data_IF_682338409185
#
_entry.id   IF_682338409185
#
_cell.length_a   1.000
_cell.length_b   1.000
_cell.length_c   1.000
_cell.angle_alpha   90.00
_cell.angle_beta   90.00
_cell.angle_gamma   90.00
#
_symmetry.space_group_name_H-M   'P 1'
#
loop_
_entity.id
_entity.type
_entity.pdbx_description
1 polymer ?
#
# COMPACT_ATOMS: atom_id res chain seq x y z
N UNK A 1 -28.18 23.57 32.72
CA UNK A 1 -26.89 24.51 32.49
C UNK A 1 -25.74 23.22 32.83
N UNK A 2 -26.29 22.08 31.40
CA UNK A 2 -25.98 20.87 31.08
C UNK A 2 -25.81 20.48 29.86
N UNK A 3 -25.45 21.48 28.86
CA UNK A 3 -25.09 21.23 27.37
C UNK A 3 -24.27 22.10 26.16
N UNK A 4 -23.20 22.44 27.26
CA UNK A 4 -21.91 22.59 26.39
C UNK A 4 -20.66 22.10 27.75
N UNK A 5 -20.54 20.99 27.74
CA UNK A 5 -19.44 19.95 27.86
C UNK A 5 -19.13 20.22 26.38
N UNK A 6 -17.93 21.29 26.35
CA UNK A 6 -17.14 21.43 24.34
C UNK A 6 -16.65 19.74 24.75
N UNK A 7 -17.35 19.29 23.82
CA UNK A 7 -16.42 17.88 23.59
C UNK A 7 -15.09 18.50 23.46
N UNK A 8 -14.40 18.62 24.55
CA UNK A 8 -12.76 19.13 24.71
C UNK A 8 -11.96 18.01 23.02
N UNK A 9 -11.14 18.94 22.22
CA UNK A 9 -10.51 18.60 21.30
C UNK A 9 -11.86 17.69 20.11
N UNK A 10 -12.53 18.03 20.18
CA UNK A 10 -13.43 17.58 18.86
C UNK A 10 -13.35 18.71 18.22
N UNK A 11 -13.63 18.65 16.83
CA UNK A 11 -13.43 19.90 15.79
C UNK A 11 -14.84 20.41 15.35
N UNK A 12 -15.12 21.47 15.52
CA UNK A 12 -16.45 22.23 15.30
C UNK A 12 -17.14 21.51 13.89
N UNK A 13 -17.87 21.60 13.69
CA UNK A 13 -19.04 20.67 12.57
C UNK A 13 -19.01 21.78 11.37
N UNK A 14 -19.03 23.41 11.72
CA UNK A 14 -18.56 23.79 10.66
C UNK A 14 -17.61 24.14 10.17
N UNK A 15 -16.14 23.50 10.43
CA UNK A 15 -15.01 23.42 10.02
C UNK A 15 -15.15 22.19 9.63
N UNK A 16 -15.53 20.86 10.01
CA UNK A 16 -15.54 19.65 9.45
C UNK A 16 -16.34 20.02 7.90
N UNK A 17 -17.57 20.62 8.45
CA UNK A 17 -18.31 20.37 6.73
C UNK A 17 -17.46 21.23 5.86
N UNK A 18 -16.91 22.69 5.86
CA UNK A 18 -15.68 23.16 5.35
C UNK A 18 -14.60 22.79 4.84
N UNK A 19 -14.26 21.64 5.51
CA UNK A 19 -13.05 20.76 4.53
C UNK A 19 -13.41 20.01 3.97
N UNK A 20 -14.84 19.05 4.09
CA UNK A 20 -15.32 18.10 3.35
C UNK A 20 -15.37 19.00 2.16
N UNK A 21 -16.53 19.86 2.03
CA UNK A 21 -16.53 20.87 0.95
C UNK A 21 -15.55 21.19 -0.37
N UNK A 22 -14.24 21.58 0.62
CA UNK A 22 -13.02 21.87 0.13
C UNK A 22 -12.42 20.24 -0.93
N UNK A 23 -12.36 19.65 0.25
CA UNK A 23 -12.30 18.19 -0.54
C UNK A 23 -12.55 17.43 -1.62
N UNK A 24 -13.67 17.66 -1.11
CA UNK A 24 -14.89 17.22 -2.57
C UNK A 24 -14.96 17.93 -3.81
N UNK A 25 -14.44 19.72 -4.05
CA UNK A 25 -14.36 19.91 -4.67
C UNK A 25 -13.43 20.19 -5.58
N UNK A 26 -11.80 20.07 -4.78
CA UNK A 26 -10.44 20.40 -5.65
C UNK A 26 -9.62 18.77 -5.33
N UNK A 27 -10.22 17.50 -5.00
CA UNK A 27 -9.85 16.48 -5.04
C UNK A 27 -10.16 15.00 -5.46
N UNK A 28 -9.72 14.69 -6.78
CA UNK A 28 -10.82 13.75 -7.30
C UNK A 28 -9.88 11.98 -6.85
N UNK A 29 -11.00 11.06 -7.06
CA UNK A 29 -10.35 9.96 -6.81
C UNK A 29 -10.75 9.11 -7.64
N UNK A 30 -9.77 7.85 -8.52
CA UNK A 30 -10.06 6.68 -9.34
C UNK A 30 -10.64 5.77 -8.67
N UNK A 31 -11.96 6.54 -8.41
CA UNK A 31 -12.95 5.72 -8.19
C UNK A 31 -14.85 6.24 -8.25
N UNK A 32 -15.52 6.01 -7.81
CA UNK A 32 -17.38 6.30 -8.12
C UNK A 32 -17.40 7.32 -6.77
N UNK A 33 -18.25 8.58 -7.45
CA UNK A 33 -18.23 9.61 -6.47
C UNK A 33 -18.91 9.01 -5.12
N UNK A 34 -19.28 8.21 -5.33
CA UNK A 34 -20.13 8.00 -3.49
C UNK A 34 -18.89 6.87 -2.58
N UNK A 35 -17.79 6.45 -3.21
CA UNK A 35 -17.37 5.92 -2.52
C UNK A 35 -15.72 7.20 -2.25
N UNK A 36 -15.84 7.63 -3.36
CA UNK A 36 -15.30 8.76 -2.68
C UNK A 36 -15.04 9.55 -1.85
N UNK A 37 -16.45 9.75 -1.60
CA UNK A 37 -17.00 10.76 -0.39
C UNK A 37 -16.84 9.80 1.40
N UNK A 38 -16.92 8.44 0.92
CA UNK A 38 -16.82 7.29 1.86
C UNK A 38 -14.88 7.79 2.54
N UNK A 39 -14.21 7.96 1.56
CA UNK A 39 -12.92 7.79 2.16
C UNK A 39 -12.34 9.32 2.33
N UNK A 40 -13.37 10.20 1.80
CA UNK A 40 -13.08 11.48 2.49
C UNK A 40 -13.51 11.54 3.90
N UNK A 41 -14.35 11.46 4.48
CA UNK A 41 -15.16 11.05 5.76
C UNK A 41 -13.88 10.78 6.30
N UNK A 42 -13.46 9.88 6.04
CA UNK A 42 -12.15 9.17 6.90
C UNK A 42 -11.07 10.07 7.10
N UNK A 43 -10.58 10.38 5.64
CA UNK A 43 -9.76 11.52 5.99
C UNK A 43 -9.57 12.79 6.61
N UNK A 44 -11.06 13.16 6.66
CA UNK A 44 -11.53 14.51 7.79
C UNK A 44 -10.83 14.31 9.17
N UNK A 45 -10.51 13.13 9.47
CA UNK A 45 -10.64 12.76 10.99
C UNK A 45 -8.77 13.13 11.12
N UNK A 46 -8.17 12.39 10.47
CA UNK A 46 -7.08 12.60 10.25
C UNK A 46 -6.22 14.46 9.84
N UNK A 47 -7.24 14.67 9.24
CA UNK A 47 -6.85 16.15 8.84
C UNK A 47 -7.08 17.06 10.35
N UNK A 48 -8.46 16.75 11.19
CA UNK A 48 -8.48 17.41 12.37
C UNK A 48 -7.30 17.53 13.00
N UNK A 49 -6.86 15.85 13.31
CA UNK A 49 -6.19 15.63 14.29
C UNK A 49 -4.82 16.69 13.70
N UNK A 50 -4.35 16.19 12.65
CA UNK A 50 -3.06 17.29 11.94
C UNK A 50 -3.29 18.82 11.84
N UNK A 51 -4.10 19.23 11.92
CA UNK A 51 -4.54 20.99 11.79
C UNK A 51 -4.73 20.93 10.51
N UNK A 52 -4.58 20.36 9.15
CA UNK A 52 -4.55 20.49 7.89
C UNK A 52 -5.72 20.93 7.05
N UNK A 53 -5.98 21.96 6.36
CA UNK A 53 -6.72 22.25 5.87
C UNK A 53 -7.75 22.86 6.38
N UNK A 54 -9.18 23.19 6.47
CA UNK A 54 -9.27 23.96 7.24
C UNK A 54 -9.44 24.57 8.69
N UNK A 55 -8.71 23.23 9.29
CA UNK A 55 -8.51 23.46 10.92
C UNK A 55 -6.77 24.51 11.41
N UNK A 56 -6.45 24.84 9.92
CA UNK A 56 -5.60 25.88 9.83
C UNK A 56 -4.60 26.07 10.91
N UNK A 57 -3.56 24.40 11.36
CA UNK A 57 -2.99 24.12 12.21
C UNK A 57 -3.45 24.09 13.81
N UNK A 58 -4.54 24.07 13.89
CA UNK A 58 -5.34 24.19 15.29
C UNK A 58 -5.58 22.20 15.13
N UNK A 59 -5.01 21.58 16.41
CA UNK A 59 -5.21 20.71 16.43
C UNK A 59 -6.72 19.94 17.35
N UNK A 60 -7.31 18.81 16.90
CA UNK A 60 -8.30 18.28 17.19
C UNK A 60 -8.55 16.54 17.70
N UNK A 61 -7.55 16.80 18.11
CA UNK A 61 -7.20 14.93 18.10
C UNK A 61 -8.31 13.87 18.62
N UNK A 62 -8.95 14.60 19.36
CA UNK A 62 -10.71 13.41 19.84
C UNK A 62 -11.50 13.26 18.83
N UNK A 63 -11.23 14.53 17.79
CA UNK A 63 -12.27 14.22 16.20
C UNK A 63 -11.85 12.64 16.40
N UNK A 64 -13.53 11.67 15.94
CA UNK A 64 -13.68 10.75 15.27
C UNK A 64 -14.08 10.58 14.02
N UNK A 65 -14.09 9.52 13.37
CA UNK A 65 -14.50 9.34 11.97
C UNK A 65 -16.31 9.29 12.15
N UNK A 66 -16.74 9.10 13.41
CA UNK A 66 -18.17 9.13 13.97
C UNK A 66 -18.56 10.84 14.02
N UNK A 67 -17.76 11.41 14.49
CA UNK A 67 -17.92 13.18 15.05
C UNK A 67 -18.05 13.58 13.55
N UNK A 68 -17.25 13.04 12.31
CA UNK A 68 -17.23 13.76 11.17
C UNK A 68 -18.64 13.18 10.40
N UNK A 69 -18.97 12.28 10.49
CA UNK A 69 -20.24 11.56 9.52
C UNK A 69 -21.76 12.39 10.20
N UNK A 70 -21.73 12.69 12.05
CA UNK A 70 -22.32 13.19 12.53
C UNK A 70 -22.53 14.70 12.13
N UNK A 71 -21.17 15.58 12.15
CA UNK A 71 -20.78 16.61 11.48
C UNK A 71 -21.43 16.91 10.04
N UNK A 72 -21.28 16.21 9.37
CA UNK A 72 -21.76 16.23 7.96
C UNK A 72 -23.52 16.17 7.69
N UNK A 73 -23.76 15.35 8.88
CA UNK A 73 -25.50 15.65 8.79
C UNK A 73 -25.58 13.89 8.26
N UNK A 74 -24.79 13.07 8.37
CA UNK A 74 -25.23 11.50 7.37
C UNK A 74 -25.27 10.87 8.79
N UNK A 75 -25.87 9.60 8.25
CA UNK A 75 -26.31 8.32 8.87
C UNK A 75 -25.28 7.71 9.38
N UNK A 76 -24.81 7.55 10.62
CA UNK A 76 -23.61 6.76 10.87
C UNK A 76 -24.01 4.75 10.94
N UNK A 77 -24.89 4.38 10.95
CA UNK A 77 -25.32 2.88 10.80
C UNK A 77 -25.03 3.01 8.76
N UNK A 78 -25.88 3.80 8.24
CA UNK A 78 -25.38 3.55 6.94
C UNK A 78 -24.23 3.87 6.26
N UNK A 79 -23.64 4.69 6.68
CA UNK A 79 -22.15 4.83 6.29
C UNK A 79 -21.33 3.92 6.73
N UNK A 80 -21.41 3.68 7.81
CA UNK A 80 -20.87 1.78 8.63
C UNK A 80 -21.08 0.64 7.55
N UNK A 81 -22.43 0.56 7.06
CA UNK A 81 -22.61 -0.39 6.20
C UNK A 81 -22.48 -0.28 4.60
N UNK A 82 -22.51 0.91 4.38
CA UNK A 82 -21.63 0.73 2.96
C UNK A 82 -20.34 0.59 2.93
N UNK A 83 -19.36 0.71 3.83
CA UNK A 83 -17.83 0.74 3.90
C UNK A 83 -18.03 -1.04 4.14
N UNK A 84 -18.60 -1.54 5.07
CA UNK A 84 -19.10 -3.33 5.30
C UNK A 84 -19.13 -3.72 3.94
N UNK A 85 -20.32 -3.22 3.08
CA UNK A 85 -20.71 -4.28 1.51
C UNK A 85 -19.40 -3.91 0.55
N UNK A 86 -18.74 -3.00 0.71
CA UNK A 86 -17.07 -2.83 -0.21
C UNK A 86 -15.82 -3.72 0.25
N UNK A 87 -16.55 -4.38 1.37
CA UNK A 87 -15.55 -5.59 2.21
C UNK A 87 -15.77 -6.39 1.48
N UNK A 88 -16.74 -6.80 1.95
CA UNK A 88 -17.49 -8.05 1.83
C UNK A 88 -17.60 -8.07 0.51
N UNK A 89 -17.32 -7.13 -0.60
CA UNK A 89 -17.33 -7.84 -2.01
C UNK A 89 -15.94 -8.16 -2.37
N UNK A 90 -15.07 -8.08 -1.59
CA UNK A 90 -13.13 -8.61 -1.76
C UNK A 90 -14.00 -9.28 -0.96
N UNK A 91 -13.95 -10.00 -0.13
CA UNK A 91 -14.01 -11.03 1.58
C UNK A 91 -14.98 -12.30 0.07
N UNK A 92 -16.23 -12.30 -0.30
CA UNK A 92 -16.95 -13.39 -1.79
C UNK A 92 -16.35 -13.23 -2.61
N UNK A 93 -15.70 -12.70 -3.05
CA UNK A 93 -14.25 -13.26 -3.78
C UNK A 93 -13.40 -13.93 -3.60
N UNK A 94 -12.37 -14.31 -2.66
CA UNK A 94 -12.15 -15.22 -2.06
C UNK A 94 -12.79 -16.22 -1.78
N UNK A 95 -13.51 -16.11 -1.16
CA UNK A 95 -14.33 -17.28 -0.91
C UNK A 95 -14.73 -18.08 -2.33
N UNK A 96 -15.46 -17.18 -3.18
CA UNK A 96 -15.74 -17.89 -4.45
C UNK A 96 -14.28 -18.57 -4.85
N UNK A 97 -13.45 -18.03 -4.84
CA UNK A 97 -12.28 -18.64 -5.30
C UNK A 97 -12.07 -19.97 -4.81
N UNK A 98 -11.83 -19.86 -3.62
CA UNK A 98 -11.64 -20.85 -2.70
C UNK A 98 -12.75 -22.01 -2.75
N UNK A 99 -13.81 -21.89 -3.50
CA UNK A 99 -14.76 -23.35 -3.54
C UNK A 99 -14.23 -23.22 -5.20
N UNK A 100 -13.38 -23.02 -6.18
CA UNK A 100 -12.69 -23.16 -7.12
C UNK A 100 -14.03 -22.11 -8.46
N UNK A 101 -14.86 -21.49 -7.72
CA UNK A 101 -15.53 -20.37 -8.84
C UNK A 101 -14.60 -20.02 -9.17
N UNK A 102 -14.43 -19.78 -11.09
CA UNK A 102 -14.14 -18.55 -12.05
C UNK A 102 -14.05 -17.16 -11.84
N UNK A 103 -13.03 -16.49 -11.32
CA UNK A 103 -12.95 -15.35 -10.88
C UNK A 103 -11.86 -14.61 -11.75
N UNK A 104 -11.83 -14.34 -12.70
CA UNK A 104 -10.95 -14.09 -13.67
C UNK A 104 -10.84 -12.46 -13.65
N UNK A 105 -11.97 -11.74 -12.70
CA UNK A 105 -11.85 -9.98 -12.47
C UNK A 105 -12.89 -9.75 -11.19
N UNK A 106 -11.66 -8.42 -11.13
CA UNK A 106 -12.03 -7.80 -10.24
C UNK A 106 -13.34 -6.88 -9.80
N UNK A 107 -14.36 -7.72 -10.13
CA UNK A 107 -15.56 -7.13 -9.95
C UNK A 107 -16.42 -8.05 -8.36
N UNK A 108 -17.56 -7.15 -8.34
CA UNK A 108 -18.37 -8.00 -7.32
C UNK A 108 -19.37 -8.54 -8.12
N UNK A 109 -20.57 -9.37 -7.38
CA UNK A 109 -21.61 -9.96 -7.76
C UNK A 109 -22.54 -9.38 -9.34
N UNK A 110 -22.73 -8.12 -9.13
CA UNK A 110 -23.43 -7.12 -9.77
C UNK A 110 -22.00 -6.96 -10.87
N UNK A 111 -21.41 -7.16 -11.23
CA UNK A 111 -20.41 -6.88 -12.23
C UNK A 111 -19.73 -5.26 -11.91
N UNK A 112 -19.41 -5.06 -11.34
CA UNK A 112 -19.04 -3.32 -10.87
C UNK A 112 -17.79 -3.64 -10.45
N UNK A 113 -16.89 -3.21 -10.81
CA UNK A 113 -15.54 -3.09 -10.19
C UNK A 113 -15.17 -2.72 -8.62
N UNK A 114 -14.32 -3.60 -8.44
CA UNK A 114 -14.15 -3.70 -7.04
C UNK A 114 -13.61 -2.12 -6.41
N UNK A 115 -13.89 -1.50 -5.45
CA UNK A 115 -13.94 -0.47 -5.06
C UNK A 115 -14.19 0.77 -5.63
N UNK A 116 -15.02 0.64 -6.91
CA UNK A 116 -15.61 1.59 -7.78
C UNK A 116 -14.21 1.88 -8.66
N UNK A 117 -13.50 1.19 -8.79
CA UNK A 117 -12.34 1.33 -9.38
C UNK A 117 -12.49 0.97 -10.68
N UNK A 118 -12.15 2.16 -12.15
CA UNK A 118 -13.14 1.41 -13.43
C UNK A 118 -11.78 0.58 -14.04
N UNK A 119 -10.85 0.56 -13.35
CA UNK A 119 -9.52 -0.02 -14.33
C UNK A 119 -9.63 -1.59 -13.18
N UNK A 120 -9.92 -2.42 -12.58
CA UNK A 120 -9.88 -3.40 -11.82
C UNK A 120 -10.78 -4.02 -12.68
N UNK A 121 -12.22 -3.62 -13.19
CA UNK A 121 -12.82 -4.31 -13.91
C UNK A 121 -12.25 -4.76 -15.13
N UNK A 122 -11.30 -4.24 -15.78
CA UNK A 122 -10.95 -4.53 -17.07
C UNK A 122 -9.64 -5.50 -17.05
N UNK A 123 -8.93 -5.47 -15.92
CA UNK A 123 -7.71 -6.43 -16.02
C UNK A 123 -8.55 -8.07 -15.51
N UNK A 124 -8.14 -8.61 -16.63
CA UNK A 124 -8.32 -10.43 -16.82
C UNK A 124 -6.99 -10.42 -15.74
N UNK A 125 -7.31 -10.97 -14.18
CA UNK A 125 -6.05 -11.65 -13.09
C UNK A 125 -5.77 -13.46 -12.83
N UNK A 126 -5.12 -13.51 -12.87
CA UNK A 126 -5.35 -15.02 -12.33
C UNK A 126 -5.50 -15.06 -10.77
N UNK A 127 -6.76 -15.68 -10.34
CA UNK A 127 -7.56 -15.35 -9.24
C UNK A 127 -6.73 -15.58 -7.51
N UNK A 128 -5.87 -16.80 -8.06
CA UNK A 128 -5.31 -16.96 -6.98
C UNK A 128 -3.75 -16.67 -6.81
N UNK A 129 -3.62 -15.83 -6.97
CA UNK A 129 -2.55 -15.05 -7.39
C UNK A 129 -3.04 -13.71 -6.42
N UNK A 130 -4.16 -13.44 -6.49
CA UNK A 130 -5.05 -12.03 -5.59
C UNK A 130 -4.87 -12.60 -4.48
N UNK A 131 -5.78 -14.03 -4.16
CA UNK A 131 -5.88 -15.22 -2.70
C UNK A 131 -4.62 -14.82 -2.35
N UNK A 132 -3.46 -14.93 -3.13
CA UNK A 132 -2.11 -15.43 -2.28
C UNK A 132 -1.69 -13.51 -1.76
N UNK A 133 -2.27 -12.72 -2.16
CA UNK A 133 -1.85 -11.22 -2.12
C UNK A 133 -2.49 -10.84 -0.96
N UNK A 134 -3.84 -10.95 -1.12
CA UNK A 134 -4.50 -11.23 0.64
C UNK A 134 -4.30 -11.46 1.75
N UNK A 135 -3.76 -12.72 1.14
CA UNK A 135 -3.03 -13.60 2.57
C UNK A 135 -1.63 -12.39 3.01
N UNK A 136 -0.86 -12.47 2.02
CA UNK A 136 0.48 -11.37 2.78
C UNK A 136 -0.19 -10.15 2.58
N UNK A 137 -1.01 -9.22 2.20
CA UNK A 137 -1.31 -8.05 2.60
C UNK A 137 -1.83 -8.23 4.22
N UNK A 138 -2.76 -8.88 4.50
CA UNK A 138 -3.83 -8.92 5.63
C UNK A 138 -2.52 -9.58 7.05
N UNK A 139 -1.36 -10.18 6.34
CA UNK A 139 -0.63 -10.64 7.63
C UNK A 139 0.19 -9.43 7.97
N UNK A 140 1.00 -8.85 6.99
CA UNK A 140 2.48 -7.93 6.71
C UNK A 140 2.13 -6.53 8.19
N UNK A 141 0.65 -6.31 8.24
CA UNK A 141 0.25 -5.54 9.59
C UNK A 141 -0.20 -6.00 10.81
N UNK A 142 -0.20 -7.08 10.84
CA UNK A 142 -0.12 -7.94 12.26
C UNK A 142 1.44 -7.38 12.91
N UNK A 143 0.99 -6.87 14.45
CA UNK A 143 2.09 -6.95 15.48
C UNK A 143 2.84 -7.65 15.97
N UNK A 144 2.71 -9.42 15.66
CA UNK A 144 3.30 -10.53 16.49
C UNK A 144 4.84 -10.65 14.86
N UNK A 145 4.23 -10.80 13.58
CA UNK A 145 4.33 -10.92 12.65
C UNK A 145 5.73 -9.54 11.79
N UNK A 146 5.71 -8.10 12.66
CA UNK A 146 6.35 -6.84 12.44
C UNK A 146 7.29 -7.51 13.72
N UNK A 147 7.31 -7.99 14.74
CA UNK A 147 7.97 -8.42 15.74
C UNK A 147 8.96 -9.49 15.32
N UNK A 148 8.42 -10.37 14.38
CA UNK A 148 9.33 -11.16 14.08
C UNK A 148 10.34 -10.82 12.85
N UNK A 149 9.54 -10.14 12.32
CA UNK A 149 10.54 -9.62 11.20
C UNK A 149 11.44 -8.54 11.67
N UNK A 150 11.16 -7.59 12.77
CA UNK A 150 12.38 -7.06 13.30
C UNK A 150 13.35 -7.73 13.78
N UNK A 151 13.38 -8.74 14.75
CA UNK A 151 14.03 -9.72 15.38
C UNK A 151 14.67 -10.60 14.57
N UNK A 152 14.00 -10.78 13.11
CA UNK A 152 15.23 -11.59 12.20
C UNK A 152 15.77 -10.53 11.22
N UNK A 153 15.69 -9.66 10.87
CA UNK A 153 16.29 -8.08 9.74
C UNK A 153 17.22 -7.15 10.74
N UNK A 154 17.09 -7.22 11.99
CA UNK A 154 17.73 -6.19 12.98
C UNK A 154 16.84 -4.58 12.35
N UNK A 155 15.64 -4.82 12.36
CA UNK A 155 15.15 -3.29 12.09
C UNK A 155 13.99 -3.26 13.17
N UNK A 156 13.85 -1.57 12.95
CA UNK A 156 12.46 -1.22 14.16
C UNK A 156 11.69 -0.87 12.96
N UNK A 157 10.74 -1.46 13.72
CA UNK A 157 9.21 -1.19 12.62
C UNK A 157 8.17 -0.56 13.65
N UNK A 158 7.75 0.89 13.55
CA UNK A 158 6.61 1.34 14.12
C UNK A 158 5.72 0.77 14.14
N UNK A 159 4.49 0.99 15.19
CA UNK A 159 2.70 0.44 14.77
C UNK A 159 2.39 0.40 16.22
N UNK A 160 1.07 0.23 16.37
CA UNK A 160 0.24 0.20 17.19
C UNK A 160 -1.16 -0.35 16.61
N UNK A 161 -2.46 -0.43 17.23
CA UNK A 161 -3.33 -1.29 16.99
C UNK A 161 -4.39 0.22 17.47
N UNK A 162 -5.31 -0.44 17.07
CA UNK A 162 -7.16 0.02 17.58
C UNK A 162 -7.62 -0.51 18.69
N UNK A 163 -8.04 0.44 19.64
CA UNK A 163 -8.75 -0.04 20.97
C UNK A 163 -10.46 0.87 21.12
N UNK A 164 -10.61 0.31 21.81
CA UNK A 164 -12.27 0.78 22.54
C UNK A 164 -11.57 1.81 23.21
N UNK A 165 -11.70 2.84 23.35
CA UNK A 165 -11.13 3.50 24.46
C UNK A 165 -12.20 4.60 25.29
N UNK A 166 -12.53 3.92 26.56
CA UNK A 166 -13.25 5.22 27.79
C UNK A 166 -12.64 6.32 27.95
N UNK A 167 -13.18 7.76 27.09
CA UNK A 167 -13.21 8.95 26.72
C UNK A 167 -13.11 9.47 27.96
N UNK A 168 -13.56 8.80 28.96
CA UNK A 168 -13.95 9.69 30.88
C UNK A 168 -12.60 8.89 31.64
N UNK A 169 -12.30 7.84 31.28
CA UNK A 169 -10.83 7.57 32.48
C UNK A 169 -9.93 8.02 31.19
N UNK A 170 -9.51 8.35 29.74
CA UNK A 170 -8.60 8.73 29.07
C UNK A 170 -8.30 10.05 29.65
N UNK A 171 -9.24 11.04 29.78
CA UNK A 171 -9.42 12.41 30.46
C UNK A 171 -8.68 12.66 31.92
N UNK A 172 -9.33 11.66 32.31
CA UNK A 172 -9.06 11.59 34.36
C UNK A 172 -7.05 10.78 34.28
N UNK A 173 -6.94 10.32 33.52
CA UNK A 173 -5.42 9.61 33.56
C UNK A 173 -4.38 11.15 33.03
N UNK A 174 -4.97 11.75 32.23
CA UNK A 174 -4.42 12.87 31.70
C UNK A 174 -3.89 12.53 30.27
N UNK A 175 -4.58 11.80 29.75
CA UNK A 175 -4.07 10.99 28.38
C UNK A 175 -5.20 11.83 26.98
N UNK A 176 -4.93 11.52 25.66
CA UNK A 176 -5.41 12.05 24.85
C UNK A 176 -4.99 11.80 23.42
N UNK A 177 -5.76 11.86 22.59
CA UNK A 177 -5.37 10.99 20.99
C UNK A 177 -4.01 11.45 20.79
N UNK A 178 -3.31 12.70 21.08
CA UNK A 178 -2.26 13.08 20.64
C UNK A 178 -1.17 12.27 21.54
N UNK A 179 -0.90 11.97 23.05
CA UNK A 179 -0.06 11.30 23.22
C UNK A 179 -0.25 9.74 22.91
N UNK A 180 -1.45 9.08 22.66
CA UNK A 180 -1.86 8.03 22.14
C UNK A 180 -0.75 7.16 21.05
N UNK A 181 -0.99 9.13 20.09
CA UNK A 181 -0.45 8.68 18.68
C UNK A 181 0.70 8.87 18.74
N UNK A 182 2.05 9.68 19.63
CA UNK A 182 3.11 10.10 18.97
C UNK A 182 3.82 9.23 20.56
N UNK A 183 3.59 8.87 21.35
CA UNK A 183 4.28 8.44 22.05
C UNK A 183 4.13 6.41 22.17
N UNK A 184 5.12 5.62 22.80
CA UNK A 184 4.97 4.44 22.82
C UNK A 184 4.26 3.73 23.83
N UNK A 185 3.64 2.97 23.74
CA UNK A 185 2.96 2.67 24.79
C UNK A 185 2.59 1.03 25.02
N UNK A 186 3.50 0.15 24.36
CA UNK A 186 3.68 -1.02 24.38
C UNK A 186 4.19 -1.71 26.30
N UNK A 187 4.09 -0.90 27.15
CA UNK A 187 4.32 -1.92 28.12
C UNK A 187 3.35 -0.74 29.15
N UNK A 188 2.17 -0.01 28.54
CA UNK A 188 1.04 0.70 29.60
C UNK A 188 -0.40 0.11 28.97
N UNK A 189 -0.42 -0.87 28.04
CA UNK A 189 -1.49 -1.70 27.27
C UNK A 189 -2.31 -2.21 28.77
N UNK A 190 -1.26 -3.26 29.39
CA UNK A 190 -2.48 -4.09 30.34
C UNK A 190 -2.74 -3.07 31.53
N UNK A 191 -1.94 -1.70 31.71
CA UNK A 191 -2.21 -0.96 33.06
C UNK A 191 -3.39 -0.21 32.50
N UNK A 192 -3.25 0.24 31.31
CA UNK A 192 -4.45 0.58 30.59
C UNK A 192 -5.80 -0.78 30.19
N UNK A 193 -5.95 -1.64 30.46
CA UNK A 193 -6.75 -2.73 30.65
C UNK A 193 -7.21 -2.95 31.93
N UNK A 194 -6.16 -2.67 32.90
CA UNK A 194 -6.64 -2.89 34.35
C UNK A 194 -7.24 -1.90 34.69
N UNK A 195 -7.55 -0.92 34.37
CA UNK A 195 -7.87 0.55 34.73
C UNK A 195 -9.22 1.07 34.33
N UNK A 196 -9.66 0.05 32.83
CA UNK A 196 -10.58 0.36 32.35
C UNK A 196 -10.49 1.19 31.11
N UNK A 197 -9.24 1.68 31.22
CA UNK A 197 -8.84 2.68 29.60
C UNK A 197 -9.58 1.97 28.69
N UNK A 198 -8.72 0.67 28.21
CA UNK A 198 -8.77 0.01 26.91
C UNK A 198 -9.80 -1.08 27.49
N UNK A 199 -11.31 -1.21 26.84
CA UNK A 199 -12.27 -2.02 27.13
C UNK A 199 -12.19 -3.23 25.71
N UNK A 200 -12.66 -4.13 26.20
CA UNK A 200 -13.02 -5.13 25.03
C UNK A 200 -14.55 -5.78 25.38
N UNK A 201 -15.13 -5.01 24.48
CA UNK A 201 -16.60 -5.21 24.21
C UNK A 201 -16.74 -6.52 24.11
N UNK A 202 -17.55 -7.71 24.86
CA UNK A 202 -18.02 -8.81 24.54
C UNK A 202 -18.97 -8.70 23.05
N UNK A 203 -18.84 -10.23 22.71
CA UNK A 203 -19.98 -10.38 21.39
C UNK A 203 -21.25 -9.70 21.66
N UNK A 204 -22.19 -9.25 20.96
CA UNK A 204 -22.97 -8.41 21.00
C UNK A 204 -23.42 -7.54 22.33
N UNK A 205 -21.94 -6.96 23.10
CA UNK A 205 -22.20 -6.06 23.34
C UNK A 205 -22.46 -4.36 23.18
N UNK A 206 -23.56 -3.95 23.50
CA UNK A 206 -23.73 -2.33 23.03
C UNK A 206 -23.03 -1.54 23.24
N UNK A 207 -22.09 -0.47 22.61
CA UNK A 207 -20.99 0.33 22.71
C UNK A 207 -21.81 1.60 23.33
N UNK A 208 -21.57 1.97 24.28
CA UNK A 208 -22.06 3.39 24.21
C UNK A 208 -20.82 4.55 23.94
N UNK A 209 -21.29 4.40 22.36
CA UNK A 209 -20.97 5.56 21.37
C UNK A 209 -20.50 7.05 21.80
N UNK A 210 -20.96 7.22 23.26
CA UNK A 210 -20.90 8.59 23.73
C UNK A 210 -19.59 8.59 24.22
N UNK A 211 -19.38 7.51 25.33
CA UNK A 211 -17.87 7.50 26.00
C UNK A 211 -17.21 7.19 25.51
N UNK A 212 -17.35 5.80 24.68
CA UNK A 212 -16.55 4.78 24.24
C UNK A 212 -16.22 5.35 22.58
N UNK A 213 -14.51 5.24 22.39
CA UNK A 213 -14.18 5.76 20.88
C UNK A 213 -13.61 4.70 20.93
N UNK A 214 -13.21 4.18 19.34
CA UNK A 214 -12.45 3.16 18.68
C UNK A 214 -11.32 4.69 18.40
N UNK A 215 -9.62 4.01 18.94
CA UNK A 215 -8.62 4.85 18.79
C UNK A 215 -7.94 4.01 18.77
N UNK A 216 -7.00 4.91 17.32
CA UNK A 216 -5.41 4.08 17.47
C UNK A 216 -4.39 4.48 18.82
N UNK A 217 -3.78 3.50 19.59
CA UNK A 217 -2.58 3.55 20.75
C UNK A 217 -1.64 2.91 19.70
N UNK A 218 -0.41 3.59 19.76
CA UNK A 218 0.77 3.72 19.25
C UNK A 218 1.41 2.66 20.16
N UNK A 219 2.00 1.20 20.46
CA UNK A 219 2.78 0.35 20.84
C UNK A 219 4.06 0.78 21.03
N UNK A 220 4.27 1.07 19.61
CA UNK A 220 5.81 0.96 19.54
C UNK A 220 6.13 2.16 18.42
N UNK A 221 7.37 2.83 19.15
CA UNK A 221 7.68 3.80 17.92
C UNK A 221 9.07 3.36 16.63
N UNK A 222 8.79 4.15 15.74
CA UNK A 222 9.47 4.07 14.59
C UNK A 222 8.53 4.28 13.47
N UNK A 223 9.17 4.45 11.71
CA UNK A 223 8.78 5.20 10.91
C UNK A 223 7.75 4.46 10.32
N UNK A 224 7.15 3.45 10.71
CA UNK A 224 6.13 2.42 10.15
C UNK A 224 6.17 1.17 8.72
N UNK A 225 5.13 1.37 8.13
CA UNK A 225 5.00 0.25 6.74
C UNK A 225 4.54 1.69 5.89
N UNK A 226 5.44 0.90 4.61
CA UNK A 226 4.36 1.81 3.58
C UNK A 226 3.46 1.01 2.48
N UNK A 227 2.23 1.28 2.44
CA UNK A 227 1.49 0.72 1.19
C UNK A 227 2.43 0.33 0.02
N UNK A 228 2.26 1.82 -0.32
CA UNK A 228 3.14 2.03 -1.77
C UNK A 228 4.44 0.88 -1.79
N UNK A 229 5.08 0.66 -0.75
CA UNK A 229 6.48 -0.36 -0.76
C UNK A 229 5.65 -1.97 -0.86
N UNK A 230 4.69 -2.06 -0.21
CA UNK A 230 4.07 -3.27 0.30
C UNK A 230 3.70 -3.67 -1.52
N UNK A 231 2.75 -3.14 -1.90
CA UNK A 231 2.24 -3.31 -3.45
C UNK A 231 3.17 -3.43 -4.48
N UNK A 232 4.22 -2.40 -4.53
CA UNK A 232 5.61 -2.58 -5.39
C UNK A 232 6.18 -3.32 -5.15
N UNK A 233 6.91 -3.89 -4.26
CA UNK A 233 7.61 -4.85 -3.71
C UNK A 233 7.16 -6.22 -4.16
N UNK A 234 5.50 -6.40 -3.79
CA UNK A 234 4.87 -7.73 -3.98
C UNK A 234 4.89 -7.64 -5.66
N UNK A 235 4.50 -6.58 -6.79
CA UNK A 235 4.67 -6.81 -7.57
C UNK A 235 6.19 -7.16 -8.59
N UNK A 236 7.36 -7.01 -7.85
CA UNK A 236 8.53 -7.14 -7.96
C UNK A 236 9.14 -8.28 -7.84
N UNK A 237 8.36 -8.76 -6.86
CA UNK A 237 9.05 -10.51 -5.92
C UNK A 237 8.46 -11.37 -6.61
N UNK A 238 6.73 -11.10 -7.60
CA UNK A 238 6.08 -12.02 -7.94
C UNK A 238 5.42 -11.54 -9.02
N UNK A 239 4.40 -10.93 -8.93
CA UNK A 239 3.83 -10.44 -9.68
C UNK A 239 2.49 -9.41 -9.64
N UNK A 240 1.78 -8.99 -10.78
CA UNK A 240 0.99 -7.90 -11.15
C UNK A 240 -0.25 -8.89 -10.14
N UNK A 241 -0.59 -9.67 -10.16
CA UNK A 241 -1.97 -10.20 -9.64
C UNK A 241 -2.06 -10.07 -8.01
N UNK A 242 -0.33 -10.68 -7.71
CA UNK A 242 -0.30 -10.53 -6.21
C UNK A 242 -0.13 -9.24 -5.56
N UNK A 243 0.64 -8.45 -6.48
CA UNK A 243 0.09 -6.89 -5.74
C UNK A 243 -1.12 -6.08 -5.64
N UNK A 244 -2.04 -6.85 -7.15
CA UNK A 244 -3.92 -6.34 -6.27
C UNK A 244 -4.08 -6.65 -5.04
N UNK A 245 -3.43 -7.97 -4.89
CA UNK A 245 -4.32 -8.57 -3.58
C UNK A 245 -3.96 -8.02 -2.33
N UNK A 246 -2.73 -7.63 -2.17
CA UNK A 246 -2.09 -6.33 -1.16
C UNK A 246 -2.61 -5.18 -1.48
N UNK A 247 -2.56 -4.73 -2.66
CA UNK A 247 -3.93 -3.56 -2.54
C UNK A 247 -5.11 -3.87 -2.10
N UNK A 248 -6.36 -4.42 -2.15
CA UNK A 248 -7.50 -5.05 -1.85
C UNK A 248 -7.28 -5.25 -0.67
N UNK A 249 -6.06 -5.64 0.15
CA UNK A 249 -5.85 -6.03 1.74
C UNK A 249 -5.88 -4.54 2.46
N UNK A 250 -5.05 -3.63 1.70
CA UNK A 250 -5.54 -2.33 2.31
C UNK A 250 -6.28 -1.52 2.49
N UNK A 251 -7.17 -1.80 1.44
CA UNK A 251 -8.34 -1.20 0.68
C UNK A 251 -9.15 -1.95 2.27
N UNK A 252 -9.15 -3.44 2.57
CA UNK A 252 -9.83 -3.82 3.68
C UNK A 252 -9.50 -2.92 5.48
N UNK A 253 -8.21 -2.67 5.26
CA UNK A 253 -7.65 -2.12 6.48
C UNK A 253 -8.16 -0.84 6.55
N UNK A 254 -8.12 -0.16 5.54
CA UNK A 254 -8.89 1.30 5.31
C UNK A 254 -10.34 1.62 5.59
N UNK A 255 -11.02 0.75 5.19
CA UNK A 255 -12.43 0.68 5.29
C UNK A 255 -13.03 -0.08 6.52
N UNK A 256 -12.43 -1.12 7.36
CA UNK A 256 -12.63 -1.75 8.43
C UNK A 256 -12.85 -0.24 9.32
N UNK A 257 -12.17 0.27 9.80
CA UNK A 257 -11.77 1.75 10.79
C UNK A 257 -13.03 2.12 11.08
N UNK A 258 -14.30 2.05 9.78
CA UNK A 258 -14.96 2.31 10.54
C UNK A 258 -15.86 1.66 10.22
N UNK A 259 -16.83 0.21 10.41
CA UNK A 259 -17.77 -0.68 10.12
C UNK A 259 -18.64 -0.85 10.88
N UNK A 260 -19.62 -1.98 11.62
CA UNK A 260 -20.68 -2.29 12.25
C UNK A 260 -20.41 -2.52 13.15
N UNK A 261 -18.61 -3.56 12.65
CA UNK A 261 -17.94 -4.27 14.20
C UNK A 261 -16.29 -3.85 13.86
N UNK A 262 -16.01 -3.19 14.68
CA UNK A 262 -14.72 -2.57 14.57
C UNK A 262 -14.01 -4.35 14.84
N UNK A 263 -13.30 -4.53 13.90
CA UNK A 263 -12.29 -5.66 13.72
C UNK A 263 -11.62 -5.54 13.08
N UNK A 264 -10.20 -6.56 12.81
CA UNK A 264 -8.76 -6.37 11.93
C UNK A 264 -9.25 -7.93 10.88
N UNK A 265 -10.33 -7.32 9.93
CA UNK A 265 -11.27 -8.02 8.97
C UNK A 265 -9.96 -8.46 8.07
N UNK A 266 -8.96 -7.73 7.41
CA UNK A 266 -8.09 -8.43 6.77
C UNK A 266 -7.36 -9.34 7.42
N UNK A 267 -7.13 -9.12 8.22
CA UNK A 267 -6.10 -10.69 8.99
C UNK A 267 -7.20 -11.66 9.43
N UNK A 268 -8.71 -11.40 9.61
CA UNK A 268 -9.58 -12.34 9.77
C UNK A 268 -9.54 -12.93 8.19
N UNK A 269 -9.36 -12.40 7.12
CA UNK A 269 -9.79 -13.06 5.70
C UNK A 269 -8.14 -13.89 5.22
N UNK A 270 -7.20 -13.13 5.69
CA UNK A 270 -5.88 -14.07 5.76
C UNK A 270 -5.84 -15.21 6.38
N UNK A 271 -6.33 -15.53 7.54
CA UNK A 271 -6.67 -16.27 8.23
C UNK A 271 -8.03 -18.04 8.13
N UNK A 272 -8.71 -16.85 7.38
CA UNK A 272 -9.71 -17.66 6.65
C UNK A 272 -9.40 -18.69 5.31
N UNK A 273 -8.35 -17.25 4.55
CA UNK A 273 -7.68 -17.89 3.27
C UNK A 273 -6.46 -18.91 3.63
N UNK A 274 -5.51 -19.18 4.61
CA UNK A 274 -4.92 -20.18 5.93
C UNK A 274 -5.36 -21.31 5.38
N UNK A 275 -6.78 -21.57 6.33
CA UNK A 275 -7.38 -22.30 6.84
C UNK A 275 -8.07 -23.14 5.90
N UNK A 276 -9.15 -22.43 4.94
CA UNK A 276 -9.66 -22.99 3.55
C UNK A 276 -9.24 -23.47 2.58
N UNK A 277 -7.96 -23.16 2.09
CA UNK A 277 -7.05 -22.94 1.06
C UNK A 277 -5.79 -23.65 0.83
N UNK A 278 -5.48 -24.89 1.62
CA UNK A 278 -3.55 -24.97 2.02
C UNK A 278 -3.10 -25.20 1.20
N UNK A 279 -3.15 -25.28 -0.34
CA UNK A 279 -2.46 -25.26 -1.50
C UNK A 279 -2.30 -23.82 -2.22
N UNK A 280 -2.34 -23.02 -1.03
CA UNK A 280 -2.30 -21.99 -1.58
C UNK A 280 -0.58 -21.32 -1.84
N UNK A 281 0.23 -21.74 -1.77
CA UNK A 281 1.99 -22.19 -2.16
C UNK A 281 2.37 -21.04 -1.91
N UNK A 282 2.06 -20.30 -0.42
CA UNK A 282 2.58 -19.07 0.09
C UNK A 282 3.41 -19.30 1.64
N UNK A 283 4.75 -19.21 1.73
CA UNK A 283 5.30 -19.37 2.98
C UNK A 283 5.30 -18.46 4.12
N UNK A 284 5.42 -18.49 5.22
CA UNK A 284 5.65 -17.33 6.38
C UNK A 284 6.76 -16.37 5.66
N UNK A 285 7.91 -16.92 5.17
CA UNK A 285 9.09 -16.05 4.77
C UNK A 285 8.41 -15.11 3.38
N UNK A 286 7.32 -15.74 2.76
CA UNK A 286 6.79 -14.81 1.67
C UNK A 286 6.41 -13.26 2.94
N UNK A 287 5.63 -13.66 3.64
CA UNK A 287 5.09 -12.53 4.15
C UNK A 287 6.14 -12.28 5.33
N UNK A 288 7.07 -12.46 5.62
CA UNK A 288 8.25 -11.90 6.34
C UNK A 288 9.10 -10.85 5.06
N UNK A 289 9.01 -11.42 4.05
CA UNK A 289 9.68 -10.54 3.25
C UNK A 289 9.42 -9.44 2.38
N UNK A 290 7.65 -9.06 2.54
CA UNK A 290 6.96 -8.57 2.05
C UNK A 290 7.17 -7.61 3.39
N UNK A 291 6.80 -7.58 4.53
CA UNK A 291 6.75 -6.84 5.52
C UNK A 291 8.00 -5.99 5.43
N UNK A 292 9.21 -6.70 4.93
CA UNK A 292 10.48 -6.04 6.14
C UNK A 292 10.96 -4.82 4.59
N UNK A 293 10.29 -5.36 3.19
CA UNK A 293 10.46 -4.96 2.01
C UNK A 293 9.49 -3.33 2.75
N UNK A 294 8.51 -3.41 2.65
CA UNK A 294 7.44 -2.46 3.08
C UNK A 294 7.98 -1.62 4.09
N UNK A 295 8.63 -1.88 5.06
CA UNK A 295 9.59 -0.83 6.14
C UNK A 295 9.92 0.23 5.72
N UNK A 296 9.32 1.31 6.34
CA UNK A 296 9.75 2.68 6.33
C UNK A 296 11.54 2.75 7.13
N UNK A 297 12.27 2.91 6.28
CA UNK A 297 13.83 2.81 6.81
C UNK A 297 13.89 3.82 7.49
N UNK A 298 14.49 3.77 8.71
CA UNK A 298 14.88 5.44 9.34
C UNK A 298 15.55 6.15 8.78
N UNK A 299 15.75 7.47 8.94
CA UNK A 299 16.57 8.42 7.78
C UNK A 299 15.83 8.15 6.35
N UNK A 300 14.99 7.34 6.10
CA UNK A 300 14.26 7.21 4.88
C UNK A 300 13.05 7.41 4.24
N UNK A 301 12.24 8.44 5.58
CA UNK A 301 11.00 8.57 5.35
C UNK A 301 10.44 9.49 4.46
N UNK A 302 11.74 10.38 3.78
CA UNK A 302 11.64 11.48 2.61
C UNK A 302 11.70 11.00 1.46
N UNK A 303 11.56 9.59 1.34
CA UNK A 303 12.37 8.62 0.02
C UNK A 303 10.71 7.75 0.18
N UNK A 304 10.22 7.32 0.94
CA UNK A 304 9.67 5.99 1.45
C UNK A 304 8.45 6.98 1.67
N UNK A 305 7.27 7.03 0.26
CA UNK A 305 5.86 7.32 0.86
C UNK A 305 5.04 6.38 1.56
N UNK A 306 4.03 6.71 2.41
CA UNK A 306 3.12 5.89 2.93
C UNK A 306 1.48 6.59 2.48
N UNK A 307 1.09 6.26 1.34
CA UNK A 307 0.29 6.20 1.13
C UNK A 307 -1.46 5.28 1.60
N UNK A 308 -2.28 6.32 2.70
CA UNK A 308 -3.67 5.44 2.17
C UNK A 308 -4.21 5.30 1.33
N UNK A 309 -5.10 4.56 1.15
CA UNK A 309 -6.03 4.26 -0.17
C UNK A 309 -6.95 5.55 -0.79
N UNK A 310 -7.05 6.75 0.13
CA UNK A 310 -7.38 7.83 -0.62
C UNK A 310 -5.99 8.79 -1.41
N UNK A 311 -4.93 8.52 -0.91
CA UNK A 311 -3.79 8.86 -1.36
C UNK A 311 -3.64 8.26 -2.77
N UNK A 312 -3.49 6.68 -2.89
CA UNK A 312 -3.17 5.81 -3.73
C UNK A 312 -4.57 6.21 -4.80
N UNK A 313 -5.67 6.55 -4.35
CA UNK A 313 -6.87 6.24 -5.65
C UNK A 313 -6.68 8.00 -6.37
N UNK A 314 -6.10 9.37 -5.54
CA UNK A 314 -6.05 9.94 -6.03
C UNK A 314 -5.74 10.43 -7.55
N UNK A 315 -6.37 11.24 -7.79
CA UNK A 315 -5.62 11.28 -9.53
C UNK A 315 -4.85 12.36 -9.65
N UNK A 316 -3.86 12.75 -10.10
CA UNK A 316 -3.28 13.72 -10.20
C UNK A 316 -3.65 14.66 -11.24
N UNK A 317 -3.79 16.06 -11.30
CA UNK A 317 -4.63 17.22 -12.16
C UNK A 317 -3.51 16.64 -13.49
N UNK A 318 -2.12 16.98 -13.08
CA UNK A 318 -1.43 17.11 -14.49
C UNK A 318 -1.66 15.52 -15.45
N UNK A 319 -1.37 14.18 -14.64
CA UNK A 319 -0.81 13.07 -15.33
C UNK A 319 -2.16 12.55 -15.41
N UNK A 320 -3.70 12.86 -15.19
CA UNK A 320 -4.33 12.17 -14.68
C UNK A 320 -4.90 10.96 -14.73
N UNK A 321 -3.64 10.64 -13.65
CA UNK A 321 -3.37 8.94 -13.83
C UNK A 321 -3.49 8.77 -11.95
N UNK A 322 -4.13 7.96 -11.17
CA UNK A 322 -3.41 7.66 -9.84
C UNK A 322 -2.05 7.40 -9.73
N UNK A 323 -2.10 7.31 -8.09
CA UNK A 323 -0.45 6.78 -7.60
C UNK A 323 -0.85 5.03 -7.83
N UNK A 324 -1.76 4.96 -7.58
CA UNK A 324 -1.93 3.47 -7.84
C UNK A 324 -1.84 2.48 -9.14
N UNK A 325 -2.66 3.27 -10.17
CA UNK A 325 -2.04 3.33 -11.11
C UNK A 325 -0.87 3.32 -12.38
N UNK A 326 -0.10 4.48 -11.30
CA UNK A 326 1.18 4.52 -11.52
C UNK A 326 2.32 2.72 -10.94
N UNK A 327 2.01 3.20 -10.09
CA UNK A 327 2.64 1.65 -9.16
C UNK A 327 2.57 0.54 -10.18
N UNK A 328 0.64 0.40 -10.81
CA UNK A 328 0.79 -1.15 -11.60
C UNK A 328 1.59 -0.71 -12.65
N UNK A 329 1.56 0.22 -13.25
CA UNK A 329 2.37 0.43 -14.80
C UNK A 329 3.76 0.18 -14.47
N UNK A 330 4.00 0.89 -13.36
CA UNK A 330 6.00 0.57 -12.90
C UNK A 330 5.93 -0.86 -12.98
N UNK A 331 4.91 -1.81 -12.36
CA UNK A 331 5.53 -3.10 -11.81
C UNK A 331 5.46 -3.66 -13.10
N UNK A 332 4.79 -3.70 -14.37
CA UNK A 332 4.81 -3.82 -15.92
C UNK A 332 5.72 -3.43 -16.48
N UNK A 333 6.15 -2.41 -15.92
CA UNK A 333 7.18 -2.33 -16.86
C UNK A 333 6.96 -1.53 -17.49
N UNK A 334 5.87 -1.14 -18.02
CA UNK A 334 5.35 0.26 -18.61
C UNK A 334 5.71 1.77 -18.29
N UNK A 335 5.13 2.68 -19.06
CA UNK A 335 5.45 4.20 -19.17
C UNK A 335 5.14 4.69 -17.73
N UNK A 336 5.79 4.87 -17.03
CA UNK A 336 5.14 5.87 -15.54
C UNK A 336 5.48 7.27 -15.39
N UNK A 337 4.53 8.09 -14.75
CA UNK A 337 4.85 9.58 -14.87
C UNK A 337 5.13 10.00 -13.38
N UNK A 338 6.16 11.51 -13.25
CA UNK A 338 6.41 11.78 -12.43
C UNK A 338 5.27 12.51 -11.56
N UNK A 339 5.23 11.84 -10.27
CA UNK A 339 4.39 12.69 -9.34
C UNK A 339 4.84 12.64 -7.70
N UNK A 340 4.04 13.42 -6.67
CA UNK A 340 4.28 13.65 -5.72
C UNK A 340 3.39 11.92 -5.02
N UNK A 341 3.96 11.78 -4.19
CA UNK A 341 3.03 10.05 -3.16
C UNK A 341 2.95 10.82 -2.44
N UNK A 342 1.69 10.41 -1.70
CA UNK A 342 1.42 9.75 -0.08
C UNK A 342 0.86 11.44 0.40
N UNK A 343 1.16 11.83 1.71
CA UNK A 343 1.24 12.92 2.68
C UNK A 343 2.39 13.45 2.52
N UNK A 344 3.58 12.83 2.27
CA UNK A 344 4.84 13.36 2.79
C UNK A 344 5.09 13.84 1.27
N UNK A 345 4.50 13.51 0.20
CA UNK A 345 4.64 14.17 -1.08
C UNK A 345 5.74 13.71 -1.98
N UNK A 346 6.25 12.79 -1.48
CA UNK A 346 7.62 12.01 -2.18
C UNK A 346 7.62 11.84 -3.82
N UNK A 347 8.57 12.52 -4.35
CA UNK A 347 8.84 12.21 -5.91
C UNK A 347 8.84 10.58 -6.34
N UNK A 348 8.42 10.54 -7.56
CA UNK A 348 7.90 8.80 -7.33
C UNK A 348 9.40 7.98 -7.94
N UNK A 349 9.80 8.56 -8.57
CA UNK A 349 10.74 8.67 -9.39
C UNK A 349 12.11 8.39 -8.97
N UNK A 350 12.37 8.91 -7.63
CA UNK A 350 13.04 8.68 -6.48
C UNK A 350 12.60 7.43 -5.70
N UNK A 351 11.38 7.25 -5.24
CA UNK A 351 10.84 5.98 -4.98
C UNK A 351 11.10 5.09 -5.28
N UNK A 352 10.92 5.08 -6.92
CA UNK A 352 10.90 3.72 -7.50
C UNK A 352 12.27 3.08 -7.85
N UNK A 353 12.85 4.10 -8.02
CA UNK A 353 14.79 4.13 -7.68
C UNK A 353 15.20 3.44 -7.11
N UNK A 354 14.73 3.83 -5.56
CA UNK A 354 15.24 3.30 -4.26
C UNK A 354 14.85 2.10 -4.08
N UNK A 355 13.14 1.63 -4.43
CA UNK A 355 12.61 0.34 -3.88
C UNK A 355 13.09 -0.61 -5.19
N UNK A 356 12.91 -0.17 -6.16
CA UNK A 356 13.58 -1.49 -7.28
C UNK A 356 15.34 -1.58 -6.76
N UNK A 357 15.82 -0.83 -6.33
CA UNK A 357 17.07 -1.27 -5.84
C UNK A 357 17.06 -2.01 -4.01
N UNK A 358 16.39 -1.68 -3.35
CA UNK A 358 16.14 -2.54 -2.21
C UNK A 358 15.69 -4.05 -2.67
N UNK A 359 14.45 -4.08 -3.49
CA UNK A 359 14.43 -5.06 -4.00
C UNK A 359 15.17 -6.49 -4.61
N UNK A 360 16.11 -5.44 -5.41
CA UNK A 360 17.48 -5.83 -5.70
C UNK A 360 18.43 -6.78 -4.87
N UNK A 361 18.65 -5.88 -4.47
CA UNK A 361 19.69 -6.04 -2.95
C UNK A 361 19.02 -7.08 -2.08
N UNK A 362 18.02 -7.39 -2.01
CA UNK A 362 17.18 -8.26 -0.90
C UNK A 362 17.29 -9.58 -1.54
N UNK A 363 16.70 -9.26 -2.81
CA UNK A 363 16.87 -11.03 -3.66
C UNK A 363 18.58 -11.33 -4.20
N UNK A 364 19.30 -10.63 -4.28
CA UNK A 364 20.82 -10.54 -3.70
C UNK A 364 21.21 -11.28 -2.67
N UNK A 365 21.07 -10.91 -1.59
CA UNK A 365 21.14 -11.07 -0.51
C UNK A 365 20.40 -12.17 0.34
N UNK A 366 19.70 -12.74 -1.04
CA UNK A 366 18.96 -14.46 -1.17
C UNK A 366 20.45 -15.06 -1.62
N UNK A 367 20.69 -14.91 -2.26
CA UNK A 367 21.93 -15.66 -3.46
C UNK A 367 23.41 -15.81 -2.60
N UNK A 368 23.64 -15.96 -1.38
CA UNK A 368 24.57 -16.49 -0.30
C UNK A 368 24.21 -17.68 0.21
N UNK A 369 24.48 -19.10 -0.95
CA UNK A 369 24.81 -20.37 -0.92
C UNK A 369 25.45 -20.60 -2.10
N UNK A 370 25.86 -19.56 -2.74
CA UNK A 370 26.57 -20.56 -4.67
C UNK A 370 27.97 -19.51 -4.50
N UNK A 371 28.27 -18.61 -4.12
CA UNK A 371 29.75 -17.86 -4.12
C UNK A 371 30.59 -18.41 -3.34
N UNK A 372 30.20 -19.35 -2.51
CA UNK A 372 31.31 -19.62 -1.76
C UNK A 372 31.16 -20.94 -2.95
N UNK A 373 32.81 -20.46 -3.41
CA UNK A 373 33.32 -21.69 -4.48
C UNK A 373 33.30 -21.56 -5.86
N UNK A 374 33.16 -19.81 -5.87
CA UNK A 374 33.25 -19.25 -7.29
C UNK A 374 34.59 -18.66 -7.64
N UNK A 375 35.97 -18.95 -7.30
CA UNK A 375 36.84 -18.32 -7.09
C UNK A 375 37.95 -18.68 -8.47
N UNK A 376 36.59 -19.42 -9.38
CA UNK A 376 37.20 -19.11 -11.03
C UNK A 376 36.93 -17.96 -11.43
N UNK A 377 39.01 -17.18 -12.11
CA UNK A 377 39.26 -16.13 -12.39
C UNK A 377 37.70 -15.93 -13.77
N UNK A 378 37.25 -14.80 -13.93
CA UNK A 378 35.94 -14.50 -14.91
C UNK A 378 36.92 -14.96 -16.59
N UNK A 379 37.85 -14.42 -16.51
CA UNK A 379 38.45 -15.43 -18.05
C UNK A 379 38.11 -16.84 -18.39
N UNK A 380 37.65 -17.38 -17.15
CA UNK A 380 37.38 -19.21 -17.21
C UNK A 380 36.01 -19.10 -18.20
N UNK A 381 35.16 -18.46 -17.63
CA UNK A 381 33.75 -18.47 -17.68
C UNK A 381 33.20 -17.45 -18.48
N UNK A 382 34.28 -16.27 -19.44
CA UNK A 382 33.29 -15.77 -20.03
C UNK A 382 32.99 -15.97 -21.48
N UNK A 383 32.27 -15.45 -21.83
CA UNK A 383 31.85 -15.76 -23.40
C UNK A 383 33.17 -14.88 -24.23
N UNK A 384 34.02 -16.16 -25.00
CA UNK A 384 34.96 -15.47 -25.75
C UNK A 384 34.66 -15.06 -27.43
N UNK A 385 33.30 -15.07 -27.51
CA UNK A 385 32.76 -15.24 -28.12
C UNK A 385 32.11 -13.85 -28.63
N UNK A 386 32.29 -12.61 -28.39
CA UNK A 386 32.10 -11.33 -28.28
C UNK A 386 31.82 -11.05 -29.38
N UNK A 387 30.49 -10.17 -30.28
CA UNK A 387 30.22 -9.95 -31.63
C UNK A 387 30.53 -7.87 -31.53
N UNK A 388 31.43 -7.23 -32.32
CA UNK A 388 31.29 -6.01 -31.94
C UNK A 388 30.85 -5.23 -33.27
N UNK A 389 30.36 -4.42 -32.86
CA UNK A 389 30.25 -2.90 -33.97
C UNK A 389 30.70 -1.60 -33.72
N UNK A 390 30.82 -0.70 -35.08
CA UNK A 390 31.34 0.47 -34.90
C UNK A 390 30.78 1.37 -34.35
N UNK A 391 30.43 3.01 -33.33
CA UNK A 391 29.65 3.65 -33.23
C UNK A 391 28.83 3.99 -34.78
N UNK A 392 29.34 4.08 -35.63
CA UNK A 392 28.89 4.92 -37.19
C UNK A 392 28.00 3.37 -37.60
N UNK A 393 28.18 1.98 -37.45
CA UNK A 393 27.37 0.95 -37.71
C UNK A 393 25.69 1.57 -37.84
N UNK A 394 25.48 1.41 -39.13
CA UNK A 394 23.66 1.85 -38.82
C UNK A 394 23.17 0.81 -38.28
N UNK A 395 21.91 1.01 -37.37
CA UNK A 395 20.82 0.11 -36.77
C UNK A 395 20.10 -1.12 -37.52
N UNK A 396 19.64 -0.94 -38.86
CA UNK A 396 19.38 -2.23 -39.17
C UNK A 396 20.91 -3.73 -39.65
N UNK A 397 22.10 -2.85 -39.96
CA UNK A 397 23.17 -3.74 -39.81
C UNK A 397 23.57 -4.25 -38.50
N UNK A 398 23.69 -3.20 -37.26
CA UNK A 398 23.21 -4.00 -36.14
C UNK A 398 22.60 -5.48 -35.99
N UNK A 399 21.44 -4.89 -36.29
CA UNK A 399 20.21 -6.17 -35.99
C UNK A 399 20.81 -7.28 -36.71
N UNK A 400 20.70 -7.42 -37.90
CA UNK A 400 21.62 -8.43 -38.93
C UNK A 400 22.77 -8.78 -38.55
N UNK A 401 24.12 -8.12 -37.54
CA UNK A 401 25.11 -9.22 -37.24
C UNK A 401 24.24 -9.51 -36.28
N UNK A 402 23.39 -9.01 -35.07
CA UNK A 402 23.36 -9.54 -33.88
C UNK A 402 22.64 -10.87 -34.42
N UNK A 403 22.03 -10.92 -35.33
CA UNK A 403 20.80 -12.29 -35.55
C UNK A 403 21.53 -13.37 -36.23
N UNK A 404 22.62 -12.94 -37.01
CA UNK A 404 23.91 -13.44 -37.64
C UNK A 404 24.66 -14.52 -36.81
N UNK A 405 25.13 -13.37 -35.68
CA UNK A 405 25.96 -14.30 -34.69
C UNK A 405 25.09 -15.00 -33.65
N UNK A 406 23.90 -14.56 -33.57
CA UNK A 406 23.07 -15.37 -32.90
C UNK A 406 23.60 -14.81 -31.14
N UNK A 407 23.79 -13.30 -30.76
CA UNK A 407 24.97 -12.57 -30.03
C UNK A 407 22.79 -11.89 -29.37
N UNK A 408 22.72 -12.19 -28.35
CA UNK A 408 22.55 -11.36 -27.24
C UNK A 408 22.55 -9.65 -27.35
N UNK A 409 23.86 -9.65 -27.43
CA UNK A 409 24.29 -8.47 -26.99
C UNK A 409 25.96 -8.12 -27.94
N UNK A 410 25.49 -6.71 -28.14
CA UNK A 410 26.44 -6.13 -28.95
C UNK A 410 27.74 -5.12 -28.24
N UNK A 411 28.93 -5.41 -28.46
CA UNK A 411 30.14 -4.26 -27.93
C UNK A 411 30.05 -3.22 -29.13
N UNK A 412 29.41 -2.07 -28.52
CA UNK A 412 30.46 -0.85 -29.32
C UNK A 412 31.70 -0.65 -29.41
N UNK A 413 32.52 -0.80 -29.95
CA UNK A 413 33.84 -0.41 -30.24
C UNK A 413 34.27 0.54 -31.14
N UNK A 414 35.52 1.30 -30.79
CA UNK A 414 36.29 2.00 -31.61
C UNK A 414 37.28 1.07 -32.89
N UNK A 415 38.09 2.13 -33.84
CA UNK A 415 39.03 1.50 -34.56
C UNK A 415 40.06 0.66 -33.37
N UNK A 416 40.01 1.31 -32.63
CA UNK A 416 41.70 0.95 -31.45
C UNK A 416 41.13 0.02 -30.48
N UNK A 417 39.77 -0.65 -30.66
CA UNK A 417 39.26 -2.11 -29.77
C UNK A 417 38.65 -1.08 -28.32
N UNK A 418 38.74 -0.09 -28.10
CA UNK A 418 38.66 0.61 -27.04
C UNK A 418 36.86 0.61 -26.92
N UNK A 419 36.09 0.32 -25.99
CA UNK A 419 34.63 -0.07 -26.10
C UNK A 419 34.07 1.00 -25.48
N UNK A 420 33.03 1.45 -26.14
CA UNK A 420 32.30 3.00 -26.34
C UNK A 420 31.09 1.96 -25.86
N UNK A 421 30.64 1.42 -25.65
CA UNK A 421 28.80 0.92 -25.43
C UNK A 421 28.80 -0.22 -25.69
N UNK A 422 27.59 -0.64 -24.89
CA UNK A 422 26.53 -2.07 -25.33
C UNK A 422 26.15 -1.64 -25.92
N UNK A 423 25.09 -2.80 -27.26
CA UNK A 423 23.81 -2.76 -27.17
C UNK A 423 23.40 -3.92 -26.95
N UNK A 424 21.78 -4.19 -25.87
CA UNK A 424 21.23 -5.40 -26.36
C UNK A 424 20.10 -5.63 -26.89
N UNK A 425 19.20 -6.80 -27.64
CA UNK A 425 18.14 -6.81 -28.10
C UNK A 425 17.13 -5.71 -27.25
N UNK A 426 16.97 -5.47 -25.92
CA UNK A 426 16.24 -4.94 -25.54
C UNK A 426 16.35 -3.14 -25.88
N UNK A 427 17.54 -2.62 -25.94
CA UNK A 427 17.43 -1.14 -26.88
C UNK A 427 17.08 -1.08 -27.95
N UNK A 428 16.98 -2.31 -29.12
CA UNK A 428 16.97 -2.34 -30.47
C UNK A 428 15.24 -1.87 -30.84
N UNK A 429 14.75 -2.93 -29.53
CA UNK A 429 13.55 -3.34 -29.80
C UNK A 429 12.16 -2.21 -30.41
N UNK A 430 12.35 -0.76 -29.29
CA UNK A 430 11.82 0.37 -29.15
C UNK A 430 12.10 0.67 -30.25
N UNK A 431 13.27 1.03 -30.93
CA UNK A 431 13.30 1.44 -32.24
C UNK A 431 12.89 0.82 -33.44
N UNK A 432 12.86 -0.18 -33.64
CA UNK A 432 11.94 -0.91 -34.46
C UNK A 432 10.87 -0.71 -34.50
N UNK A 433 10.30 -0.22 -33.84
CA UNK A 433 8.50 0.05 -33.51
C UNK A 433 8.38 1.13 -33.63
N UNK A 434 9.10 2.50 -33.22
CA UNK A 434 8.94 4.24 -34.00
C UNK A 434 9.24 4.07 -35.05
N UNK A 435 9.98 3.20 -35.84
CA UNK A 435 10.60 3.28 -37.06
C UNK A 435 8.73 2.77 -38.17
N UNK A 436 8.28 2.23 -37.49
CA UNK A 436 6.75 1.64 -38.28
C UNK A 436 5.62 2.43 -38.57
N UNK A 437 5.87 3.66 -37.14
CA UNK A 437 4.61 4.56 -36.75
C UNK A 437 5.19 5.80 -37.43
N UNK A 438 6.30 5.73 -37.92
CA UNK A 438 6.55 7.19 -38.68
C UNK A 438 6.47 7.26 -40.41
N UNK A 439 5.93 6.48 -40.91
CA UNK A 439 6.03 5.70 -42.07
C UNK A 439 4.52 5.50 -42.66
N UNK A 440 3.20 6.33 -41.61
CA UNK A 440 2.27 6.10 -42.23
C UNK A 440 1.45 7.90 -41.84
#
# INVERSE_FOLDING_TARGET
>A
MVKELIRWGVAPKELIAKDFKRLSKFEHLATTKEIENLLFIQSLEGRAHNGVGAFRKRHWMNTTIDDVVKALGLDPGLIKKKRQALIDDIVQFAQDVIKGEKRDKLINKKGEPFLGIPFLGTFTVNPYEVLRGLYIGGLRDNSDIRKEVEEKYKIIIGGGKGYFVDTRIMQRMGLDGEVFAHMGHENEIERYKREGLIITPKEGEEIDEEVMKYMYIRDRIGPGHSDDAAIISAGLLFNLDLALGVCLSDAIDTLEKYTPSYKDQDDELAFYIRDNYPQLGVSMEDVYDITYLATIVEEKEEIIPDSSLRYLLHINHRSKISALENHLNFIQGTAVVPMELGHARVDSRKFYSYIKRRVFEFKAKAIPLVVAGLEKPIEEIMDKRLTFVEPGTPLKKAIEIMLLAKAELLIVADKNKRILGIVDAKDLLPQIVTTRLSKK
#
